data_IF_227790835962
#
_entry.id   IF_227790835962
#
_cell.length_a   1.000
_cell.length_b   1.000
_cell.length_c   1.000
_cell.angle_alpha   90.00
_cell.angle_beta   90.00
_cell.angle_gamma   90.00
#
_symmetry.space_group_name_H-M   'P 1'
#
loop_
_entity.id
_entity.type
_entity.pdbx_description
1 polymer ?
#
# COMPACT_ATOMS: atom_id res chain seq x y z
N UNK A 1 1.81 0.06 8.44
CA UNK A 1 2.99 1.37 7.90
C UNK A 1 2.30 1.55 6.55
N UNK A 2 2.60 2.68 6.15
CA UNK A 2 2.72 3.18 4.90
C UNK A 2 4.34 3.54 4.28
N UNK A 3 4.06 3.28 3.08
CA UNK A 3 5.56 3.48 2.40
C UNK A 3 5.55 4.42 1.23
N UNK A 4 6.22 4.93 0.56
CA UNK A 4 6.25 5.66 -0.71
C UNK A 4 7.53 5.09 -0.72
N UNK A 5 7.59 3.90 -2.10
CA UNK A 5 8.22 3.25 -2.30
C UNK A 5 8.88 3.85 -3.31
N UNK A 6 10.44 3.63 -3.29
CA UNK A 6 10.86 3.66 -4.44
C UNK A 6 10.76 2.94 -5.28
N UNK A 7 10.77 3.78 -6.97
CA UNK A 7 10.53 3.01 -8.43
C UNK A 7 11.04 2.07 -8.35
N UNK A 8 12.13 1.59 -8.17
CA UNK A 8 13.21 -0.07 -8.05
C UNK A 8 12.71 -0.73 -7.31
N UNK A 9 11.98 -0.55 -6.44
CA UNK A 9 11.60 -1.28 -5.08
C UNK A 9 9.71 -1.76 -5.71
N UNK A 10 9.49 -0.96 -6.23
CA UNK A 10 7.90 -1.41 -6.47
C UNK A 10 7.39 -3.01 -6.32
N UNK A 11 8.08 -3.95 -7.35
CA UNK A 11 7.99 -5.05 -7.17
C UNK A 11 8.35 -5.87 -6.16
N UNK A 12 9.19 -5.58 -5.55
CA UNK A 12 9.54 -6.21 -3.95
C UNK A 12 8.07 -6.20 -3.16
N UNK A 13 8.14 -4.18 -2.86
CA UNK A 13 7.25 -4.24 -2.39
C UNK A 13 5.71 -4.50 -2.31
N UNK A 14 5.40 -5.12 -3.69
CA UNK A 14 4.40 -5.32 -3.72
C UNK A 14 3.86 -7.13 -3.42
N UNK A 15 5.49 -7.90 -3.40
CA UNK A 15 5.34 -8.90 -2.88
C UNK A 15 5.23 -9.44 -1.66
N UNK A 16 5.13 -8.24 -1.08
CA UNK A 16 4.93 -8.35 0.06
C UNK A 16 3.04 -7.84 0.60
N UNK A 17 2.42 -7.77 -0.24
CA UNK A 17 1.36 -7.99 0.06
C UNK A 17 0.02 -6.85 0.15
N UNK A 18 0.63 -5.72 -0.11
CA UNK A 18 0.10 -4.37 0.72
C UNK A 18 -1.79 -4.69 0.41
N UNK A 19 -2.13 -4.06 2.06
CA UNK A 19 -3.55 -3.93 1.87
C UNK A 19 -4.36 -3.10 0.84
N UNK A 20 -3.75 -1.87 0.95
CA UNK A 20 -3.37 -0.79 -0.07
C UNK A 20 -2.44 -0.33 -0.84
N UNK A 21 -2.85 -0.08 -2.49
CA UNK A 21 -1.72 0.60 -3.01
C UNK A 21 -2.45 1.96 -4.25
N UNK A 22 -1.47 3.21 -4.22
CA UNK A 22 -2.23 3.71 -4.60
C UNK A 22 -0.84 5.10 -5.14
N UNK A 23 -1.15 5.82 -6.22
CA UNK A 23 -0.20 6.36 -7.24
C UNK A 23 0.07 7.99 -7.19
N UNK A 24 0.98 8.38 -6.27
CA UNK A 24 1.19 9.89 -6.92
C UNK A 24 2.49 10.48 -7.11
N UNK A 25 1.83 10.92 -8.14
CA UNK A 25 3.27 11.65 -8.83
C UNK A 25 4.14 11.13 -9.34
N UNK A 26 3.46 9.58 -9.78
CA UNK A 26 4.61 8.75 -10.63
C UNK A 26 5.22 8.05 -9.44
N UNK A 27 4.99 7.91 -7.83
CA UNK A 27 5.19 7.11 -6.88
C UNK A 27 4.58 6.32 -6.48
N UNK A 28 4.41 5.01 -6.20
CA UNK A 28 3.47 4.38 -5.57
C UNK A 28 3.67 4.48 -4.04
N UNK A 29 2.17 4.65 -3.49
CA UNK A 29 2.63 4.48 -2.00
C UNK A 29 1.46 3.17 -1.87
N UNK A 30 2.47 2.43 -0.74
CA UNK A 30 1.65 1.01 -0.43
C UNK A 30 1.36 1.14 1.43
N UNK A 31 0.46 0.51 1.51
CA UNK A 31 -0.24 0.47 3.20
C UNK A 31 0.12 -0.89 3.44
N UNK A 32 0.42 -1.27 4.54
CA UNK A 32 0.68 -3.01 5.22
C UNK A 32 0.28 -3.05 6.33
N UNK A 33 -0.37 -3.91 6.79
CA UNK A 33 -0.98 -4.51 8.29
C UNK A 33 0.42 -5.07 9.24
N UNK A 34 0.77 -5.60 8.60
CA UNK A 34 1.73 -6.72 9.60
C UNK A 34 3.00 -7.29 9.01
N UNK A 35 3.72 -5.84 8.70
CA UNK A 35 5.46 -5.84 8.21
C UNK A 35 6.23 -5.34 9.03
N UNK A 36 7.78 -6.21 9.43
CA UNK A 36 8.68 -5.17 10.38
C UNK A 36 9.09 -4.19 9.60
N UNK A 37 9.03 -2.95 10.33
CA UNK A 37 9.18 -1.43 10.16
C UNK A 37 10.90 -1.58 9.54
N UNK A 38 11.68 -2.23 9.86
CA UNK A 38 13.25 -2.37 9.39
C UNK A 38 13.14 -2.77 7.84
N UNK A 39 12.19 -4.20 7.45
CA UNK A 39 12.04 -4.61 6.26
C UNK A 39 11.40 -3.34 5.43
N UNK A 40 10.49 -2.21 5.54
CA UNK A 40 9.79 -1.38 4.81
C UNK A 40 10.83 -0.86 4.81
N UNK A 41 11.63 -0.07 5.52
CA UNK A 41 12.60 0.74 5.69
C UNK A 41 13.83 0.89 4.27
N UNK A 42 14.28 -0.62 4.17
CA UNK A 42 14.85 -0.78 2.71
C UNK A 42 14.27 -0.57 1.52
N UNK A 43 12.38 -0.74 1.29
CA UNK A 43 11.63 -0.19 0.19
C UNK A 43 11.60 1.33 -0.09
N UNK A 44 11.51 2.16 0.86
CA UNK A 44 11.55 3.69 1.04
C UNK A 44 11.23 4.28 2.35
N UNK A 45 10.54 5.46 1.89
CA UNK A 45 9.87 6.47 2.95
C UNK A 45 8.88 5.84 3.72
N UNK A 46 8.95 5.01 4.90
CA UNK A 46 8.10 4.64 6.42
C UNK A 46 7.66 5.48 6.57
N UNK A 47 6.07 5.96 6.81
CA UNK A 47 5.30 6.70 7.53
C UNK A 47 3.74 5.85 8.19
N UNK A 48 3.46 6.79 9.00
CA UNK A 48 2.70 6.47 9.91
C UNK A 48 1.34 6.89 8.99
N UNK A 49 0.38 6.00 8.23
CA UNK A 49 -0.79 5.96 7.52
C UNK A 49 -1.54 7.50 8.27
N UNK A 50 -2.40 7.97 7.52
CA UNK A 50 -3.43 9.10 7.63
C UNK A 50 -4.67 8.06 8.36
N UNK A 51 -5.54 8.92 8.93
CA UNK A 51 -6.41 7.99 9.74
C UNK A 51 -7.64 8.15 8.64
N UNK A 52 -7.32 8.50 7.45
CA UNK A 52 -8.62 8.63 6.05
C UNK A 52 -7.82 7.16 5.53
N UNK A 53 -6.70 7.66 4.92
CA UNK A 53 -6.54 5.87 4.41
C UNK A 53 -6.63 4.61 5.36
N UNK A 54 -6.44 4.46 6.68
CA UNK A 54 -6.85 3.60 7.24
C UNK A 54 -8.21 3.42 7.17
N UNK A 55 -9.08 3.96 7.00
CA UNK A 55 -10.37 3.64 6.60
C UNK A 55 -11.27 3.10 5.64
N UNK A 56 -10.34 3.70 4.59
CA UNK A 56 -10.37 3.48 3.03
C UNK A 56 -10.04 1.89 2.70
N UNK A 57 -8.92 1.65 3.48
CA UNK A 57 -8.17 0.24 3.65
C UNK A 57 -9.02 -0.47 4.32
N UNK A 58 -9.99 -0.33 5.41
CA UNK A 58 -10.78 -1.26 5.96
C UNK A 58 -12.24 -1.21 4.95
N UNK A 59 -12.32 0.05 4.29
CA UNK A 59 -13.24 -0.30 3.58
C UNK A 59 -13.33 -1.52 2.76
N UNK A 60 -12.02 -1.27 1.80
CA UNK A 60 -11.89 -2.06 0.46
C UNK A 60 -11.61 -3.57 1.30
N UNK A 61 -10.96 -3.80 2.12
CA UNK A 61 -10.73 -5.20 2.79
C UNK A 61 -12.23 -5.91 2.74
N UNK A 62 -13.33 -5.69 1.84
CA UNK A 62 -14.60 -6.88 1.80
C UNK A 62 -14.70 -7.82 1.35
N UNK A 63 -14.15 -8.79 1.31
CA UNK A 63 -14.40 -10.10 0.60
C UNK A 63 -15.74 -10.36 -0.03
N UNK A 64 -15.48 -9.69 -1.38
CA UNK A 64 -16.29 -10.27 -2.21
C UNK A 64 -16.83 -9.54 -3.44
N UNK A 65 -16.14 -7.97 -3.34
CA UNK A 65 -16.47 -6.89 -4.58
C UNK A 65 -14.84 -7.90 -5.90
N UNK A 66 -15.52 -8.71 -6.51
CA UNK A 66 -15.07 -8.60 -7.58
C UNK A 66 -15.72 -7.00 -8.45
N UNK A 67 -14.39 -5.83 -9.16
CA UNK A 67 -14.40 -4.67 -9.69
C UNK A 67 -14.81 -5.03 -10.73
N UNK A 68 -16.39 -4.96 -10.98
CA UNK A 68 -16.73 -4.69 -11.95
C UNK A 68 -15.85 -3.71 -13.06
N UNK A 69 -15.67 -4.12 -14.14
CA UNK A 69 -15.22 -3.88 -15.51
C UNK A 69 -16.39 -2.72 -16.00
N UNK A 70 -16.50 -1.66 -15.49
CA UNK A 70 -17.24 -0.09 -16.23
C UNK A 70 -17.19 -0.77 -17.93
N UNK A 71 -17.87 -1.02 -18.76
CA UNK A 71 -18.09 -1.25 -20.22
C UNK A 71 -18.26 0.50 -20.86
#
# INVERSE_FOLDING_TARGET
FEVLVHPEQVAAARALKPIHERQVFGRSILLFERVERQQLAALGDVRTPSIADLFVAVMNRQPGRRQGAVQ
#
